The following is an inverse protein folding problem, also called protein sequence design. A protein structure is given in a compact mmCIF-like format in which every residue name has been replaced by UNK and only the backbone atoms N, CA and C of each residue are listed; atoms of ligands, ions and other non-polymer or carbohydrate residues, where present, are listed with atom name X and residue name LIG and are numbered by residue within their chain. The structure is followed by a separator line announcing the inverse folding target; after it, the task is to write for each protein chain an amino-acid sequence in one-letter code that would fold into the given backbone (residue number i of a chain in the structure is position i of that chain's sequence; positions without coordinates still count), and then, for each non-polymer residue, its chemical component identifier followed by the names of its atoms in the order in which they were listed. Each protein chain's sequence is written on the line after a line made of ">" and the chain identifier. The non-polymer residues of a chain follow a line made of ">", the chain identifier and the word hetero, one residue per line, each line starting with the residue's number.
data_IF_080256147534
#
_entry.id   IF_080256147534
#
_cell.length_a   1.000
_cell.length_b   1.000
_cell.length_c   1.000
_cell.angle_alpha   90.00
_cell.angle_beta   90.00
_cell.angle_gamma   90.00
#
_symmetry.space_group_name_H-M   'P 1'
#
loop_
_entity.id
_entity.type
_entity.pdbx_description
1 polymer ?
#
# COMPACT_ATOMS: atom_id res chain seq x y z
N UNK A 1 -27.39 38.01 -1.28
CA UNK A 1 -26.48 38.27 -1.73
C UNK A 1 -25.32 37.51 -1.89
N UNK A 2 -24.65 37.78 -3.38
CA UNK A 2 -24.37 36.27 -4.15
C UNK A 2 -22.96 36.54 -3.62
N UNK A 3 -22.43 35.21 -2.93
CA UNK A 3 -21.13 34.68 -2.71
C UNK A 3 -21.05 33.89 -3.95
N UNK A 4 -19.44 34.74 -4.39
CA UNK A 4 -18.99 33.85 -5.41
C UNK A 4 -17.86 33.22 -4.98
N UNK A 5 -18.21 31.42 -5.41
CA UNK A 5 -17.20 30.87 -5.16
C UNK A 5 -16.10 30.85 -6.33
N UNK A 6 -14.38 31.14 -5.79
CA UNK A 6 -13.31 31.20 -6.93
C UNK A 6 -13.06 30.29 -6.61
N UNK A 7 -12.85 29.33 -8.10
CA UNK A 7 -11.78 28.18 -8.24
C UNK A 7 -10.11 28.79 -8.14
N UNK A 8 -9.72 28.22 -6.96
CA UNK A 8 -7.97 27.89 -7.76
C UNK A 8 -7.45 27.07 -8.52
N UNK A 9 -7.50 27.11 -9.16
CA UNK A 9 -6.72 26.57 -10.41
C UNK A 9 -5.26 26.65 -10.31
N UNK A 10 -4.76 25.46 -9.33
CA UNK A 10 -3.27 25.27 -9.32
C UNK A 10 -2.58 24.35 -10.72
N UNK A 11 -1.88 25.13 -11.02
CA UNK A 11 -1.23 25.05 -12.45
C UNK A 11 0.17 24.68 -12.09
N UNK A 12 0.66 23.41 -11.77
CA UNK A 12 1.65 22.60 -11.53
C UNK A 12 2.79 22.60 -13.16
N UNK A 13 3.35 24.04 -13.38
CA UNK A 13 4.21 23.96 -14.79
C UNK A 13 5.82 23.07 -14.32
N UNK A 14 5.79 22.32 -14.06
CA UNK A 14 7.57 22.11 -13.79
C UNK A 14 8.31 21.44 -15.14
N UNK A 15 9.10 22.67 -15.86
CA UNK A 15 10.08 22.49 -16.97
C UNK A 15 11.46 22.07 -16.36
N UNK A 16 11.74 20.90 -16.43
CA UNK A 16 13.26 20.61 -16.26
C UNK A 16 13.83 20.20 -17.81
N UNK A 17 14.36 21.26 -19.03
CA UNK A 17 15.04 21.04 -19.94
C UNK A 17 16.62 20.08 -19.08
N UNK A 18 16.51 18.65 -19.47
CA UNK A 18 18.06 18.23 -19.65
C UNK A 18 18.69 17.71 -20.65
N UNK A 19 19.09 18.55 -21.33
CA UNK A 19 19.88 17.78 -22.32
C UNK A 19 21.08 17.38 -22.41
N UNK A 20 20.97 16.02 -22.40
CA UNK A 20 21.77 15.58 -21.98
C UNK A 20 22.42 14.39 -23.48
N UNK A 21 23.01 14.71 -24.18
CA UNK A 21 23.18 14.01 -25.61
C UNK A 21 24.58 13.07 -24.64
N UNK A 22 24.03 11.64 -24.84
CA UNK A 22 25.05 10.40 -24.78
C UNK A 22 24.50 9.60 -26.07
N UNK A 23 25.15 9.56 -27.35
CA UNK A 23 25.31 8.23 -28.12
C UNK A 23 25.77 7.35 -27.20
N UNK A 24 24.97 6.49 -26.95
CA UNK A 24 25.78 4.96 -26.37
C UNK A 24 24.74 4.31 -27.44
N UNK A 25 25.11 3.40 -27.74
CA UNK A 25 24.49 1.69 -28.63
C UNK A 25 23.66 1.64 -28.17
N UNK A 26 22.55 1.22 -28.58
CA UNK A 26 20.99 0.57 -28.88
C UNK A 26 21.63 -0.68 -28.34
N UNK A 27 21.85 -1.28 -26.95
CA UNK A 27 21.13 -2.64 -26.87
C UNK A 27 19.95 -2.58 -26.03
N UNK A 28 19.35 -3.17 -27.26
CA UNK A 28 17.91 -3.76 -27.50
C UNK A 28 17.32 -3.77 -25.57
N UNK A 29 17.08 -2.96 -24.94
CA UNK A 29 16.31 -2.83 -23.61
C UNK A 29 15.25 -3.70 -23.96
N UNK A 30 15.14 -4.92 -23.34
CA UNK A 30 13.96 -5.62 -23.36
C UNK A 30 12.83 -5.15 -22.56
N UNK A 31 11.91 -4.90 -23.90
CA UNK A 31 10.46 -3.96 -23.65
C UNK A 31 9.53 -5.05 -22.30
N UNK A 32 9.48 -4.30 -21.70
CA UNK A 32 8.75 -5.33 -20.32
C UNK A 32 7.42 -5.55 -20.70
N UNK A 33 7.00 -6.62 -20.68
CA UNK A 33 5.42 -6.93 -21.32
C UNK A 33 4.41 -6.43 -20.31
N UNK A 34 3.17 -5.99 -20.87
CA UNK A 34 2.43 -6.05 -19.53
C UNK A 34 1.56 -7.18 -18.78
N UNK A 35 2.28 -8.13 -19.37
CA UNK A 35 2.34 -9.38 -18.29
C UNK A 35 3.23 -9.16 -17.59
N UNK A 36 4.47 -9.08 -17.68
CA UNK A 36 5.96 -8.96 -16.93
C UNK A 36 5.32 -7.96 -15.76
N UNK A 37 5.08 -6.78 -16.22
CA UNK A 37 4.96 -6.01 -14.86
C UNK A 37 3.36 -6.44 -13.87
N UNK A 38 2.00 -7.26 -14.41
CA UNK A 38 1.10 -7.29 -13.84
C UNK A 38 2.06 -8.69 -13.07
N UNK A 39 2.85 -9.63 -13.26
CA UNK A 39 3.29 -10.41 -12.27
C UNK A 39 4.24 -9.85 -11.16
N UNK A 40 5.31 -8.72 -12.08
CA UNK A 40 5.88 -7.98 -10.86
C UNK A 40 5.23 -7.40 -10.11
N UNK A 41 4.40 -7.15 -9.71
CA UNK A 41 3.32 -6.32 -9.28
C UNK A 41 2.63 -7.13 -8.03
N UNK A 42 2.31 -8.46 -8.55
CA UNK A 42 1.70 -9.34 -7.52
C UNK A 42 3.11 -9.45 -6.48
N UNK A 43 4.02 -9.23 -6.51
CA UNK A 43 5.59 -9.59 -5.70
C UNK A 43 5.89 -8.31 -5.33
N UNK A 44 5.65 -8.29 -3.93
CA UNK A 44 6.17 -7.33 -2.82
C UNK A 44 7.28 -6.99 -2.82
N UNK A 45 8.46 -8.04 -2.89
CA UNK A 45 9.35 -7.79 -3.15
C UNK A 45 10.47 -7.88 -4.56
N UNK A 46 9.67 -7.70 -5.67
CA UNK A 46 9.88 -7.77 -7.53
C UNK A 46 10.71 -6.73 -7.01
N UNK A 47 11.83 -6.76 -8.06
CA UNK A 47 13.54 -5.71 -8.71
C UNK A 47 12.10 -4.40 -9.42
N UNK A 48 11.25 -4.04 -9.30
CA UNK A 48 10.07 -3.06 -9.89
C UNK A 48 10.41 -1.81 -8.67
N UNK A 49 10.68 -0.66 -9.14
CA UNK A 49 10.36 0.51 -9.03
C UNK A 49 8.95 0.61 -8.77
N UNK A 50 7.80 1.06 -7.39
CA UNK A 50 6.50 1.28 -8.07
C UNK A 50 6.07 2.19 -6.92
N UNK A 51 5.02 3.23 -7.05
CA UNK A 51 4.34 3.94 -6.26
C UNK A 51 3.01 3.88 -6.67
N UNK A 52 2.26 2.66 -5.49
CA UNK A 52 0.75 2.80 -5.17
C UNK A 52 0.46 3.77 -4.22
N UNK A 53 -0.68 4.66 -5.45
CA UNK A 53 -1.28 5.64 -4.69
C UNK A 53 -3.00 4.73 -4.43
N UNK A 54 -3.33 4.68 -3.45
CA UNK A 54 -4.44 3.55 -3.06
C UNK A 54 -4.93 4.19 -2.16
N UNK A 55 -6.60 4.51 -2.72
CA UNK A 55 -7.90 5.05 -2.52
C UNK A 55 -8.71 4.61 -1.70
N UNK A 56 -8.42 4.47 -0.48
CA UNK A 56 -9.94 3.46 0.21
C UNK A 56 -10.86 4.32 0.47
N UNK A 57 -12.18 4.28 0.67
CA UNK A 57 -13.65 4.67 0.73
C UNK A 57 -14.18 3.80 1.64
N UNK A 58 -14.57 3.84 2.88
CA UNK A 58 -15.01 3.08 3.96
C UNK A 58 -16.78 3.49 4.67
N UNK A 59 -17.40 2.32 4.70
CA UNK A 59 -18.71 3.29 4.89
C UNK A 59 -19.23 2.50 5.69
N UNK A 60 -20.48 3.23 6.44
CA UNK A 60 -20.43 2.88 8.28
C UNK A 60 -19.57 2.78 9.06
N UNK A 61 -18.70 3.36 9.01
CA UNK A 61 -17.52 3.36 10.17
C UNK A 61 -17.87 3.24 11.54
N UNK A 62 -17.81 2.30 12.48
CA UNK A 62 -18.20 2.12 14.02
C UNK A 62 -19.89 2.68 14.39
N UNK A 63 -20.04 3.05 15.67
CA UNK A 63 -21.65 2.81 15.87
C UNK A 63 -22.24 4.58 15.60
N UNK A 64 -21.32 5.27 14.85
CA UNK A 64 -22.10 6.22 14.34
C UNK A 64 -22.37 6.37 12.91
N UNK A 65 -22.17 4.95 12.03
CA UNK A 65 -22.36 5.15 11.00
C UNK A 65 -20.93 5.93 10.00
N UNK A 66 -20.24 6.26 10.33
CA UNK A 66 -19.81 7.34 9.62
C UNK A 66 -18.72 7.29 8.67
N UNK A 67 -18.27 8.09 7.83
CA UNK A 67 -17.58 7.39 6.49
C UNK A 67 -15.90 7.38 6.74
N UNK A 68 -14.99 7.09 5.96
CA UNK A 68 -13.42 7.00 6.40
C UNK A 68 -13.32 7.27 4.88
N UNK A 69 -12.29 8.01 4.19
CA UNK A 69 -11.13 7.64 3.38
C UNK A 69 -10.35 7.96 3.91
N UNK A 70 -9.39 6.82 2.75
CA UNK A 70 -7.68 6.53 3.39
C UNK A 70 -7.11 6.68 2.00
N UNK A 71 -6.56 7.53 2.03
CA UNK A 71 -5.08 7.50 0.62
C UNK A 71 -3.62 7.19 1.41
N UNK A 72 -3.34 6.48 0.61
CA UNK A 72 -2.04 5.26 1.03
C UNK A 72 -1.36 5.54 0.04
N UNK A 73 -0.19 6.39 0.16
CA UNK A 73 0.82 6.80 -0.98
C UNK A 73 2.01 5.86 -0.66
N UNK A 74 2.43 5.02 -1.28
CA UNK A 74 3.02 3.27 -1.31
C UNK A 74 4.19 3.74 -1.40
N UNK A 75 5.35 4.17 -1.97
CA UNK A 75 6.68 3.73 -2.46
C UNK A 75 7.13 2.73 -1.92
N UNK A 76 7.89 1.83 -3.22
CA UNK A 76 8.21 0.61 -3.36
C UNK A 76 9.63 0.48 -3.97
N UNK A 77 10.74 0.44 -2.86
CA UNK A 77 12.29 0.72 -3.47
C UNK A 77 12.74 -0.34 -2.99
N UNK A 78 13.38 -1.44 -4.48
CA UNK A 78 14.35 -2.53 -4.47
C UNK A 78 15.56 -1.23 -4.56
N UNK A 79 16.41 -2.41 -4.01
CA UNK A 79 18.11 -1.98 -3.29
C UNK A 79 18.98 -3.50 -3.67
N UNK A 80 19.50 -3.68 -4.58
CA UNK A 80 20.62 -4.33 -4.69
C UNK A 80 21.57 -4.37 -3.88
N UNK A 81 21.62 -4.62 -2.73
CA UNK A 81 22.82 -5.29 -1.69
C UNK A 81 23.97 -5.75 -2.18
N UNK A 82 23.82 -6.72 -2.62
CA UNK A 82 24.90 -7.41 -3.10
C UNK A 82 24.63 -8.66 -4.37
N UNK A 83 25.11 -9.43 -4.92
CA UNK A 83 24.65 -10.41 -6.32
C UNK A 83 23.59 -10.90 -5.32
N UNK A 84 23.66 -11.41 -4.11
CA UNK A 84 22.40 -12.36 -3.74
C UNK A 84 21.51 -12.00 -3.33
N UNK A 85 21.77 -10.87 -2.93
CA UNK A 85 20.51 -10.10 -1.59
C UNK A 85 19.73 -8.88 -2.43
N UNK A 86 18.39 -9.02 -2.46
CA UNK A 86 17.98 -6.99 -2.33
C UNK A 86 17.45 -6.63 -1.05
N UNK A 87 17.71 -5.87 -0.75
CA UNK A 87 16.31 -5.06 0.17
C UNK A 87 15.36 -4.11 -0.33
N UNK A 88 14.44 -4.37 0.44
CA UNK A 88 13.15 -3.91 -0.39
C UNK A 88 12.82 -2.80 0.75
N UNK A 89 12.51 -1.60 0.45
CA UNK A 89 12.30 -0.50 1.06
C UNK A 89 10.52 -0.38 0.95
N UNK A 90 9.86 -0.46 1.55
CA UNK A 90 8.21 0.49 1.73
C UNK A 90 7.68 1.16 2.82
N UNK A 91 7.46 1.93 2.16
CA UNK A 91 6.64 3.31 3.24
C UNK A 91 5.21 3.40 2.72
N UNK A 92 3.95 3.14 3.93
CA UNK A 92 2.86 3.91 3.82
C UNK A 92 3.06 5.15 4.26
N UNK A 93 2.43 5.88 3.72
CA UNK A 93 1.94 7.37 4.23
C UNK A 93 0.63 7.54 3.92
N UNK A 94 -0.24 7.25 5.50
CA UNK A 94 -1.70 7.34 4.85
C UNK A 94 -2.05 9.02 5.03
N UNK A 95 -3.17 9.23 4.15
CA UNK A 95 -3.77 10.54 4.54
C UNK A 95 -5.06 10.21 4.81
N UNK A 96 -5.70 11.08 6.33
CA UNK A 96 -7.55 10.28 6.30
C UNK A 96 -8.46 11.58 6.25
N UNK A 97 -9.06 11.20 5.78
CA UNK A 97 -10.12 12.15 5.98
C UNK A 97 -11.45 11.54 6.71
N UNK A 98 -11.93 11.61 7.30
CA UNK A 98 -13.24 10.54 8.08
C UNK A 98 -14.12 11.81 8.85
N UNK A 99 -15.30 11.32 8.47
CA UNK A 99 -16.70 11.83 9.34
C UNK A 99 -17.30 11.46 9.69
N UNK A 100 -18.24 11.74 11.44
CA UNK A 100 -19.03 11.03 12.32
C UNK A 100 -18.37 10.01 12.59
N UNK A 101 -16.76 10.14 12.91
CA UNK A 101 -16.44 8.50 13.60
C UNK A 101 -16.17 8.87 14.98
N UNK A 102 -15.62 10.20 15.14
CA UNK A 102 -15.47 10.14 16.95
C UNK A 102 -16.80 10.89 16.94
N UNK A 103 -17.75 11.55 16.64
CA UNK A 103 -18.60 12.18 17.45
C UNK A 103 -19.68 12.88 16.20
N UNK A 104 -20.70 12.98 16.37
CA UNK A 104 -21.99 13.17 14.89
C UNK A 104 -21.80 14.97 14.98
N UNK A 105 -21.39 14.99 13.39
CA UNK A 105 -21.09 16.62 13.06
C UNK A 105 -19.30 16.74 12.91
N UNK A 106 -18.70 15.15 13.78
CA UNK A 106 -17.01 15.61 13.65
C UNK A 106 -16.12 15.51 12.34
N UNK A 107 -15.74 16.20 11.71
CA UNK A 107 -14.73 15.85 10.34
C UNK A 107 -13.07 16.41 10.98
N UNK A 108 -12.56 15.20 10.98
CA UNK A 108 -10.23 14.92 10.84
C UNK A 108 -10.22 15.15 9.91
N UNK A 109 -9.49 15.55 9.01
CA UNK A 109 -8.24 15.44 8.52
C UNK A 109 -6.86 15.64 8.52
N UNK A 110 -5.95 15.25 7.69
CA UNK A 110 -4.49 14.86 8.60
C UNK A 110 -3.83 14.15 7.68
N UNK A 111 -2.32 14.00 8.70
CA UNK A 111 -1.62 12.17 7.91
C UNK A 111 -1.74 11.34 9.48
N UNK A 112 -2.19 9.99 8.91
CA UNK A 112 -1.79 9.46 10.20
C UNK A 112 -0.36 8.98 10.26
N UNK A 113 0.09 7.80 10.96
CA UNK A 113 1.25 7.33 11.22
C UNK A 113 1.89 6.31 10.00
N UNK A 114 3.61 6.91 9.71
CA UNK A 114 3.78 6.11 8.63
C UNK A 114 4.41 5.19 8.58
N UNK A 115 4.24 3.77 8.35
CA UNK A 115 4.73 2.69 8.47
C UNK A 115 5.85 2.50 7.54
N UNK A 116 6.95 1.91 7.98
CA UNK A 116 8.08 1.44 7.20
C UNK A 116 8.43 0.28 7.28
N UNK A 117 8.35 -0.49 6.55
CA UNK A 117 8.55 -2.21 6.11
C UNK A 117 10.11 -2.31 5.20
N UNK A 118 11.12 -3.05 5.79
CA UNK A 118 12.64 -3.44 4.75
C UNK A 118 12.17 -4.29 5.06
N UNK A 119 12.46 -5.53 3.92
CA UNK A 119 12.91 -6.67 3.75
C UNK A 119 13.65 -6.98 3.13
N UNK A 120 14.31 -8.25 3.45
CA UNK A 120 15.49 -8.76 2.80
C UNK A 120 15.16 -9.91 2.42
N UNK A 121 15.44 -10.31 0.99
CA UNK A 121 14.91 -10.92 -0.02
C UNK A 121 16.18 -11.34 -0.59
N UNK A 122 16.18 -12.81 -1.10
CA UNK A 122 17.43 -13.51 -2.13
C UNK A 122 17.18 -12.89 -3.32
N UNK A 123 17.67 -12.55 -3.90
CA UNK A 123 17.73 -12.51 -5.80
C UNK A 123 17.36 -13.93 -6.18
N UNK A 124 17.28 -15.00 -6.03
CA UNK A 124 17.43 -16.25 -6.63
C UNK A 124 15.86 -16.60 -6.01
N UNK A 125 15.49 -17.05 -7.33
CA UNK A 125 13.59 -17.83 -6.70
C UNK A 125 13.81 -19.04 -7.09
N UNK A 126 13.92 -19.90 -5.99
CA UNK A 126 13.90 -21.11 -6.18
C UNK A 126 12.68 -21.88 -6.19
N UNK A 127 12.44 -22.39 -7.36
CA UNK A 127 11.06 -23.14 -7.54
C UNK A 127 9.58 -22.04 -7.80
N UNK A 128 10.12 -20.77 -7.91
CA UNK A 128 8.68 -19.83 -7.84
C UNK A 128 8.70 -19.58 -6.25
N UNK A 129 9.29 -19.99 -5.18
CA UNK A 129 9.41 -19.34 -4.12
C UNK A 129 9.93 -18.00 -3.89
N UNK A 130 9.33 -17.51 -3.40
CA UNK A 130 9.92 -15.75 -3.47
C UNK A 130 9.69 -15.69 -1.55
N UNK A 131 10.69 -15.18 -0.84
CA UNK A 131 10.46 -14.57 0.70
C UNK A 131 11.43 -13.60 0.81
N UNK A 132 10.68 -12.59 2.28
CA UNK A 132 11.57 -11.72 2.84
C UNK A 132 11.38 -11.42 3.88
N UNK A 133 12.03 -10.97 4.80
CA UNK A 133 11.85 -11.13 6.27
C UNK A 133 13.02 -9.60 6.43
N UNK A 134 12.39 -9.05 7.70
CA UNK A 134 13.23 -7.58 8.19
C UNK A 134 12.30 -6.89 9.15
N UNK A 135 12.74 -5.78 9.45
CA UNK A 135 12.27 -5.10 10.82
C UNK A 135 10.87 -4.06 9.96
N UNK A 136 9.72 -4.00 10.84
CA UNK A 136 8.94 -2.85 10.43
C UNK A 136 9.43 -1.63 11.77
N UNK A 137 8.84 -0.10 10.86
CA UNK A 137 8.66 0.69 12.12
C UNK A 137 7.53 1.60 11.74
N UNK A 138 6.75 2.03 13.03
CA UNK A 138 6.17 3.22 13.09
C UNK A 138 6.35 4.35 13.58
N UNK A 139 5.87 5.22 13.09
CA UNK A 139 6.64 6.32 12.99
C UNK A 139 5.21 7.49 13.41
N UNK A 140 5.63 8.26 14.66
CA UNK A 140 4.32 9.05 15.16
C UNK A 140 4.19 10.19 14.40
N UNK A 141 3.82 10.61 13.08
CA UNK A 141 3.65 11.16 12.60
C UNK A 141 2.06 11.68 11.99
N UNK A 142 1.01 11.15 12.52
CA UNK A 142 -0.02 11.28 12.52
C UNK A 142 -0.07 13.25 13.29
N UNK A 143 -1.08 13.50 12.38
CA UNK A 143 -1.00 15.03 12.76
C UNK A 143 -2.42 15.30 13.79
N UNK A 144 -3.21 14.24 14.31
CA UNK A 144 -4.22 14.46 15.32
C UNK A 144 -4.05 13.01 15.74
N UNK A 145 -4.41 12.44 17.44
CA UNK A 145 -4.69 11.31 18.10
C UNK A 145 -5.65 10.66 17.67
N UNK A 146 -6.55 11.34 17.15
CA UNK A 146 -7.46 10.31 16.35
C UNK A 146 -7.48 9.38 15.00
N UNK A 147 -6.54 9.97 14.25
CA UNK A 147 -5.89 9.46 12.65
C UNK A 147 -4.57 8.46 13.15
N UNK A 148 -4.42 8.46 14.09
CA UNK A 148 -3.16 7.57 14.52
C UNK A 148 -2.58 7.60 16.16
N UNK A 149 -1.68 6.47 16.27
CA UNK A 149 -1.49 6.28 17.64
C UNK A 149 -0.25 7.09 17.97
N UNK A 150 0.20 8.11 17.52
CA UNK A 150 1.24 8.96 17.64
C UNK A 150 1.92 7.93 18.70
N UNK A 151 2.65 6.62 18.20
CA UNK A 151 3.39 6.19 19.12
C UNK A 151 4.76 5.57 17.86
N UNK A 152 5.81 5.22 18.69
CA UNK A 152 7.15 4.88 18.19
C UNK A 152 7.01 3.38 18.22
N UNK A 153 6.96 2.93 17.03
CA UNK A 153 7.19 1.12 17.19
C UNK A 153 7.91 0.68 16.50
N UNK A 154 8.12 -0.81 16.63
CA UNK A 154 9.30 -1.87 16.01
C UNK A 154 8.90 -3.03 15.94
N UNK A 155 8.56 -3.66 15.22
CA UNK A 155 8.75 -5.36 15.28
C UNK A 155 9.03 -6.30 13.82
N UNK A 156 9.28 -7.18 14.31
CA UNK A 156 9.55 -7.95 12.68
C UNK A 156 8.40 -7.93 11.76
N UNK A 157 8.84 -8.43 10.53
CA UNK A 157 8.18 -8.17 9.07
C UNK A 157 8.15 -9.44 8.36
N UNK A 158 7.52 -10.55 7.90
CA UNK A 158 7.89 -11.46 6.72
C UNK A 158 7.01 -11.27 5.65
N UNK A 159 7.84 -11.88 4.50
CA UNK A 159 6.56 -12.17 3.72
C UNK A 159 6.65 -13.83 2.94
N UNK A 160 6.16 -14.22 2.11
CA UNK A 160 6.68 -15.54 1.71
C UNK A 160 5.07 -15.87 0.52
N UNK A 161 5.71 -15.97 -0.51
CA UNK A 161 4.62 -16.21 -1.95
C UNK A 161 5.53 -17.17 -2.78
N UNK A 162 4.18 -17.40 -3.64
CA UNK A 162 4.92 -18.67 -4.87
C UNK A 162 4.27 -17.87 -5.98
N UNK A 163 5.17 -17.72 -7.00
CA UNK A 163 4.84 -17.78 -8.61
C UNK A 163 4.63 -18.85 -9.19
N UNK A 164 3.37 -19.40 -9.93
CA UNK A 164 2.93 -20.77 -10.26
C UNK A 164 2.07 -19.94 -11.31
N UNK A 165 3.13 -19.94 -12.87
CA UNK A 165 2.54 -19.78 -14.04
C UNK A 165 1.88 -17.96 -14.24
N UNK A 166 0.75 -17.90 -14.13
CA UNK A 166 -0.09 -16.57 -13.80
C UNK A 166 -1.04 -16.52 -12.35
N UNK A 167 -0.56 -17.20 -11.98
CA UNK A 167 -0.44 -17.04 -10.08
C UNK A 167 0.26 -17.03 -9.47
N UNK A 168 -0.15 -15.62 -8.56
CA UNK A 168 0.72 -15.45 -7.73
C UNK A 168 -0.30 -15.12 -6.03
N UNK A 169 0.32 -16.15 -5.02
CA UNK A 169 -0.45 -16.47 -3.94
C UNK A 169 0.39 -16.46 -2.59
N UNK A 170 0.00 -15.70 -1.77
CA UNK A 170 1.32 -15.30 -0.61
C UNK A 170 0.66 -14.72 0.40
N UNK A 171 1.66 -14.44 1.95
CA UNK A 171 0.99 -13.55 2.53
C UNK A 171 2.04 -12.54 3.19
N UNK A 172 1.72 -11.51 3.82
CA UNK A 172 2.58 -10.74 4.62
C UNK A 172 2.01 -10.54 6.23
N UNK A 173 3.03 -11.22 6.85
CA UNK A 173 2.97 -10.62 8.46
C UNK A 173 3.60 -9.91 9.00
N UNK A 174 3.27 -8.86 9.72
CA UNK A 174 4.03 -8.82 11.17
C UNK A 174 3.38 -8.15 11.74
N UNK A 175 4.22 -7.92 12.84
CA UNK A 175 3.59 -7.59 14.46
C UNK A 175 4.99 -6.37 14.68
N UNK A 176 3.97 -5.28 15.86
CA UNK A 176 4.36 -4.15 15.97
C UNK A 176 4.22 -3.99 17.63
N UNK A 177 5.16 -3.76 18.30
CA UNK A 177 5.43 -3.02 19.82
C UNK A 177 5.72 -1.50 19.43
N UNK A 178 4.61 -0.78 20.29
CA UNK A 178 4.98 0.70 20.65
C UNK A 178 6.46 0.63 22.14
N UNK A 179 6.95 1.53 21.93
CA UNK A 179 8.33 1.57 23.00
C UNK A 179 8.44 3.05 23.30
N UNK A 180 7.62 4.28 22.44
CA UNK A 180 7.72 5.60 23.09
C UNK A 180 6.85 6.30 22.29
N UNK A 181 6.18 7.46 23.22
CA UNK A 181 5.85 8.65 21.76
C UNK A 181 4.27 9.04 23.12
N UNK A 182 3.96 9.86 21.98
CA UNK A 182 2.87 10.72 23.35
C UNK A 182 1.38 10.34 23.47
N UNK A 183 0.88 9.57 21.86
CA UNK A 183 0.09 9.06 21.90
C UNK A 183 -0.50 8.19 23.71
N UNK A 184 -2.09 8.42 23.79
CA UNK A 184 -2.86 7.86 24.98
C UNK A 184 -2.61 6.32 24.94
N UNK A 185 -2.65 5.38 24.04
CA UNK A 185 -2.54 4.03 24.02
C UNK A 185 -1.34 3.12 23.62
N UNK A 186 -0.76 2.49 23.95
CA UNK A 186 0.10 1.77 23.58
C UNK A 186 -0.41 0.75 22.38
N UNK A 187 0.44 0.15 21.77
CA UNK A 187 0.59 -0.55 20.50
C UNK A 187 1.30 -2.19 21.09
N UNK A 188 0.06 -3.01 20.66
CA UNK A 188 0.66 -4.72 20.43
C UNK A 188 -0.72 -5.22 19.80
N UNK A 189 0.23 -5.22 17.94
CA UNK A 189 -0.41 -5.39 17.51
C UNK A 189 -0.18 -6.54 16.20
N UNK A 190 -0.72 -7.22 15.70
CA UNK A 190 -0.40 -8.64 14.46
C UNK A 190 -1.32 -7.86 13.00
N UNK A 191 -0.08 -8.30 12.16
CA UNK A 191 -0.77 -7.72 10.89
C UNK A 191 -0.47 -9.02 10.07
N UNK A 192 -1.82 -9.43 9.57
CA UNK A 192 -1.53 -10.79 8.78
C UNK A 192 -2.66 -10.37 7.35
N UNK A 193 -1.59 -10.65 6.16
CA UNK A 193 -2.27 -10.14 4.83
C UNK A 193 -2.30 -11.48 3.73
N UNK A 194 -3.02 -12.22 3.73
CA UNK A 194 -2.93 -13.34 2.38
C UNK A 194 -3.73 -12.62 1.20
N UNK A 195 -2.94 -13.38 0.25
CA UNK A 195 -3.66 -12.53 -1.32
C UNK A 195 -3.47 -13.62 -2.11
N UNK A 196 -3.84 -13.82 -3.35
CA UNK A 196 -3.92 -14.57 -4.20
C UNK A 196 -4.23 -13.86 -5.98
N UNK A 197 -3.11 -13.67 -6.96
CA UNK A 197 -3.31 -12.93 -8.16
C UNK A 197 -3.10 -13.68 -9.37
N UNK A 198 -4.33 -13.49 -10.02
CA UNK A 198 -4.54 -14.00 -11.43
C UNK A 198 -3.72 -12.96 -12.32
N UNK A 199 -2.72 -12.78 -12.73
CA UNK A 199 -1.92 -12.03 -14.20
C UNK A 199 -2.73 -13.05 -15.31
N UNK A 200 -3.66 -11.72 -16.46
CA UNK A 200 -3.27 -12.21 -17.74
C UNK A 200 -2.61 -12.34 -18.54
N UNK A 201 -1.75 -12.54 -19.79
CA UNK A 201 -1.53 -12.22 -20.83
C UNK A 201 -1.47 -10.88 -21.32
N UNK A 202 -2.75 -10.21 -21.06
CA UNK A 202 -2.66 -9.04 -21.59
C UNK A 202 -2.65 -8.08 -20.60
N UNK A 203 -1.90 -8.63 -19.67
CA UNK A 203 -1.43 -7.12 -18.43
C UNK A 203 -2.91 -6.62 -17.20
N UNK A 204 -3.70 -7.54 -17.77
CA UNK A 204 -4.91 -7.69 -16.87
C UNK A 204 -4.74 -8.83 -15.60
N UNK A 205 -5.06 -8.05 -14.18
CA UNK A 205 -5.14 -9.13 -12.99
C UNK A 205 -6.65 -9.07 -12.10
N UNK A 206 -6.47 -10.09 -11.65
CA UNK A 206 -7.86 -10.59 -10.51
C UNK A 206 -7.05 -10.80 -8.82
N UNK A 207 -7.30 -9.98 -7.82
CA UNK A 207 -6.53 -10.10 -6.79
C UNK A 207 -7.96 -10.38 -5.70
N UNK A 208 -8.00 -11.20 -4.91
CA UNK A 208 -8.32 -11.42 -3.58
C UNK A 208 -7.56 -11.66 -2.50
N UNK A 209 -7.36 -11.17 -1.83
CA UNK A 209 -7.02 -10.08 -0.31
C UNK A 209 -7.31 -10.05 0.64
N UNK A 210 -6.99 -10.46 2.03
CA UNK A 210 -7.62 -10.41 3.23
C UNK A 210 -6.83 -9.24 4.02
N UNK A 211 -6.46 -8.32 4.76
CA UNK A 211 -6.39 -7.19 5.36
C UNK A 211 -6.89 -7.90 7.01
N UNK A 212 -6.09 -7.92 8.11
CA UNK A 212 -6.08 -8.72 9.31
C UNK A 212 -5.50 -8.04 10.02
N UNK A 213 -5.83 -7.21 11.52
CA UNK A 213 -4.94 -6.35 12.48
C UNK A 213 -6.00 -7.52 13.91
N UNK A 214 -5.31 -7.86 14.73
CA UNK A 214 -5.17 -8.06 15.88
C UNK A 214 -5.00 -7.31 16.42
N UNK A 215 -5.63 -6.34 17.60
CA UNK A 215 -5.11 -5.66 18.46
C UNK A 215 -4.96 -6.17 20.10
N UNK A 216 -3.93 -6.72 20.51
CA UNK A 216 -3.56 -7.43 21.74
C UNK A 216 -3.86 -7.04 23.05
N UNK A 217 -3.78 -5.54 23.13
CA UNK A 217 -4.31 -4.74 24.08
C UNK A 217 -5.77 -4.52 24.69
N UNK A 218 -6.07 -4.40 23.57
CA UNK A 218 -7.83 -4.55 23.74
C UNK A 218 -8.86 -5.52 23.33
N UNK A 219 -7.70 -6.60 22.67
CA UNK A 219 -8.46 -8.15 22.03
C UNK A 219 -10.03 -7.69 21.24
N UNK A 220 -9.11 -6.74 20.31
CA UNK A 220 -10.02 -6.62 18.88
C UNK A 220 -9.16 -7.16 17.90
N UNK A 221 -10.30 -8.04 16.98
CA UNK A 221 -9.79 -8.54 16.14
C UNK A 221 -10.67 -7.50 14.76
N UNK A 222 -10.24 -7.30 13.45
CA UNK A 222 -10.56 -6.24 12.68
C UNK A 222 -10.04 -7.30 11.67
N UNK A 223 -10.13 -7.03 10.10
CA UNK A 223 -10.26 -7.18 9.42
C UNK A 223 -11.20 -6.76 8.11
N UNK A 224 -11.02 -6.83 6.82
CA UNK A 224 -11.52 -7.02 5.42
C UNK A 224 -11.06 -7.89 4.70
N UNK A 225 -11.65 -8.45 3.91
CA UNK A 225 -11.31 -9.70 2.52
C UNK A 225 -12.27 -8.93 1.21
N UNK A 226 -11.60 -8.61 -0.10
CA UNK A 226 -11.67 -8.00 -0.87
C UNK A 226 -11.50 -8.45 -2.45
N UNK A 227 -11.86 -8.24 -3.47
CA UNK A 227 -11.72 -8.66 -4.82
C UNK A 227 -11.51 -7.49 -5.22
N UNK A 228 -10.19 -7.63 -5.83
CA UNK A 228 -9.55 -6.32 -7.07
C UNK A 228 -9.41 -6.99 -8.64
N UNK A 229 -9.80 -5.74 -9.49
CA UNK A 229 -9.63 -5.92 -10.95
C UNK A 229 -8.78 -4.73 -11.17
N UNK A 230 -7.61 -4.51 -11.75
CA UNK A 230 -6.36 -4.53 -12.40
C UNK A 230 -5.70 -4.62 -13.59
N UNK A 231 -5.56 -3.41 -14.52
CA UNK A 231 -4.48 -3.64 -15.92
C UNK A 231 -3.80 -2.13 -15.87
N UNK A 232 -2.43 -3.02 -16.23
CA UNK A 232 -1.70 -2.07 -16.84
C UNK A 232 -1.76 -1.48 -18.44
N UNK A 233 -1.44 -0.05 -17.87
CA UNK A 233 -1.95 0.83 -19.24
C UNK A 233 -0.31 1.50 -19.18
N UNK A 234 -0.44 2.08 -20.75
CA UNK A 234 0.99 2.76 -21.12
C UNK A 234 0.10 4.12 -21.22
N UNK A 235 0.92 5.22 -21.23
CA UNK A 235 0.34 6.72 -21.50
C UNK A 235 1.36 7.54 -21.76
N UNK A 236 1.50 7.17 -22.99
CA UNK A 236 3.13 7.82 -23.67
C UNK A 236 4.67 7.22 -22.83
N UNK A 237 5.49 7.55 -22.23
CA UNK A 237 6.42 7.12 -21.71
C UNK A 237 6.21 6.09 -20.24
N UNK A 238 5.10 6.83 -19.66
CA UNK A 238 4.71 6.00 -18.77
C UNK A 238 4.08 4.94 -18.41
N UNK A 239 4.29 3.78 -17.50
CA UNK A 239 3.61 2.54 -17.48
C UNK A 239 2.80 2.66 -16.04
N UNK A 240 1.38 2.82 -16.08
CA UNK A 240 0.90 2.11 -14.88
C UNK A 240 0.16 1.29 -14.61
N UNK A 241 -0.51 0.95 -13.88
CA UNK A 241 -1.85 0.18 -13.68
C UNK A 241 -2.19 1.00 -12.54
N UNK A 242 -3.96 0.65 -13.40
CA UNK A 242 -5.13 1.01 -12.84
C UNK A 242 -6.15 -0.05 -12.43
N UNK A 243 -6.86 0.39 -11.44
CA UNK A 243 -7.51 -0.91 -10.99
C UNK A 243 -8.29 -0.26 -9.36
N UNK A 244 -9.11 -1.52 -8.78
CA UNK A 244 -9.52 -1.72 -7.83
C UNK A 244 -11.06 -2.61 -7.55
N UNK A 245 -12.18 -1.94 -6.60
CA UNK A 245 -12.75 -3.13 -6.17
C UNK A 245 -13.27 -3.29 -4.88
N UNK A 246 -14.59 -3.95 -4.66
CA UNK A 246 -15.14 -3.74 -3.32
C UNK A 246 -14.38 -4.41 -2.33
N UNK A 247 -14.59 -4.31 -0.68
CA UNK A 247 -14.12 -4.95 0.05
C UNK A 247 -15.61 -4.84 1.45
N UNK A 248 -15.66 -5.87 2.17
CA UNK A 248 -16.03 -6.12 3.15
C UNK A 248 -15.61 -6.65 4.11
N UNK A 249 -15.96 -5.85 5.71
CA UNK A 249 -15.14 -5.64 7.24
C UNK A 249 -15.58 -6.78 7.73
N UNK A 250 -14.91 -7.11 8.54
CA UNK A 250 -15.51 -8.62 9.59
C UNK A 250 -14.67 -8.20 11.07
N UNK A 251 -15.14 -8.60 11.91
CA UNK A 251 -14.51 -9.13 13.28
C UNK A 251 -15.21 -8.31 14.39
N UNK A 252 -14.36 -8.00 15.70
CA UNK A 252 -15.36 -7.46 16.64
C UNK A 252 -14.67 -6.03 17.23
N UNK A 253 -14.30 -5.63 16.22
CA UNK A 253 -13.75 -3.84 16.44
C UNK A 253 -14.83 -3.61 16.57
N UNK A 254 -14.93 -2.56 17.43
CA UNK A 254 -16.28 -1.31 17.67
C UNK A 254 -16.26 -0.15 16.00
N UNK A 255 -14.86 -0.19 15.27
CA UNK A 255 -14.58 0.80 14.55
C UNK A 255 -14.95 0.17 12.95
N UNK A 256 -14.96 -0.95 13.20
CA UNK A 256 -15.12 -1.49 11.90
C UNK A 256 -15.81 -0.98 11.04
N UNK A 257 -15.53 -0.45 9.73
CA UNK A 257 -16.77 -0.35 8.76
C UNK A 257 -17.63 -1.31 8.51
N UNK A 258 -18.56 -1.34 7.78
CA UNK A 258 -19.47 -2.42 7.26
C UNK A 258 -18.78 -2.65 5.87
N UNK A 259 -18.66 -1.87 4.80
CA UNK A 259 -17.84 -2.12 3.73
C UNK A 259 -17.67 -1.26 3.41
N UNK A 260 -16.33 -1.24 2.03
CA UNK A 260 -15.93 -0.64 1.19
C UNK A 260 -15.60 -0.53 -0.39
N UNK A 261 -14.79 0.80 -0.72
CA UNK A 261 -14.68 0.68 -2.31
C UNK A 261 -13.16 0.88 -2.17
N UNK A 262 -11.98 0.10 -2.40
CA UNK A 262 -10.94 0.77 -3.07
C UNK A 262 -11.18 0.83 -4.33
N UNK A 263 -10.23 2.10 -4.73
CA UNK A 263 -9.32 1.96 -6.59
C UNK A 263 -7.79 2.43 -5.62
N UNK A 264 -6.64 1.86 -7.16
CA UNK A 264 -5.41 2.16 -7.04
C UNK A 264 -4.97 2.70 -8.25
N UNK A 265 -3.99 3.84 -8.16
CA UNK A 265 -3.31 3.75 -9.16
C UNK A 265 -2.21 3.87 -9.10
N UNK A 266 -0.89 2.73 -9.52
CA UNK A 266 0.31 2.40 -9.24
C UNK A 266 1.33 2.84 -10.45
N UNK A 267 1.87 3.84 -10.07
CA UNK A 267 3.28 4.23 -11.39
C UNK A 267 4.20 3.55 -11.12
N UNK A 268 4.45 2.76 -12.22
CA UNK A 268 5.60 1.59 -12.80
C UNK A 268 6.92 2.60 -12.90
N UNK A 269 8.34 2.24 -12.40
CA UNK A 269 9.43 2.37 -13.10
C UNK A 269 10.26 1.59 -13.47
N UNK A 270 9.93 0.70 -14.54
CA UNK A 270 10.95 -0.07 -15.05
C UNK A 270 12.67 0.17 -14.89
N UNK A 271 13.48 -0.95 -14.60
CA UNK A 271 15.04 -0.20 -14.62
C UNK A 271 15.28 -0.84 -15.99
#
# INVERSE_FOLDING_TARGET
>A
MKNKITLITISVAFLMNFSLNAQTEVTESQVTSAEDLAKQLANPVAALISVPIQNNFDFNVGPLEGFKYSLNIQPVIPISINEKWNMVSRTIIPVISQSDVTALGSNETGLGDIAQSIFFSPKEVKNGLVWGVGPVLLLPTATDNVLGAKKWGVGPNALVLKLQGQWTYGALVNHIWSYAGSGPNDIDASFFQPFATYASKTGASVTIAAENTQDWNNDFFGGFAGIYYAKVLTFGKQMLQLGGGPKVFYGNNPFNPDWGVRANIILLFPK
#
